data_IF_991693416662
#
_entry.id   IF_991693416662
#
_cell.length_a   1.000
_cell.length_b   1.000
_cell.length_c   1.000
_cell.angle_alpha   90.00
_cell.angle_beta   90.00
_cell.angle_gamma   90.00
#
_symmetry.space_group_name_H-M   'P 1'
#
loop_
_entity.id
_entity.type
_entity.pdbx_description
1 polymer ?
#
# COMPACT_ATOMS: atom_id res chain seq x y z
N UNK A 1 -4.51 -3.69 20.35
CA UNK A 1 -3.27 -3.26 19.59
C UNK A 1 -3.94 -4.29 18.30
N UNK A 2 -4.20 -3.57 17.44
CA UNK A 2 -4.75 -4.57 16.19
C UNK A 2 -3.34 -5.27 15.12
N UNK A 3 -3.55 -6.66 15.91
CA UNK A 3 -1.97 -7.19 14.79
C UNK A 3 -2.36 -7.33 13.54
N UNK A 4 -1.36 -6.75 12.59
CA UNK A 4 -1.42 -6.48 11.06
C UNK A 4 -1.90 -8.02 10.60
N UNK A 5 -2.33 -8.08 9.77
CA UNK A 5 -2.99 -9.89 9.20
C UNK A 5 -1.87 -9.80 8.15
N UNK A 6 -1.05 -8.90 7.36
CA UNK A 6 0.27 -9.03 6.25
C UNK A 6 0.58 -8.30 6.12
N UNK A 7 1.93 -7.97 5.83
CA UNK A 7 2.52 -6.55 5.66
C UNK A 7 3.69 -6.72 4.43
N UNK A 8 4.31 -6.01 3.97
CA UNK A 8 5.36 -5.66 3.32
C UNK A 8 6.38 -4.85 3.74
N UNK A 9 7.59 -5.15 3.48
CA UNK A 9 8.47 -4.37 3.69
C UNK A 9 9.04 -3.79 2.01
N UNK A 10 10.07 -2.35 2.46
CA UNK A 10 10.16 -1.56 1.51
C UNK A 10 11.65 -0.47 1.90
N UNK A 11 12.32 -0.50 1.22
CA UNK A 11 13.77 0.28 1.43
C UNK A 11 13.39 1.68 0.64
N UNK A 12 13.19 2.94 1.65
CA UNK A 12 12.77 4.43 1.24
C UNK A 12 14.30 4.93 1.46
N UNK A 13 14.82 5.48 0.71
CA UNK A 13 16.71 6.04 0.89
C UNK A 13 17.38 5.48 1.76
N UNK A 14 16.92 4.05 1.34
CA UNK A 14 18.43 3.13 2.45
C UNK A 14 17.87 2.53 4.07
N UNK A 15 16.43 3.07 4.11
CA UNK A 15 15.76 2.86 5.30
C UNK A 15 14.42 1.83 5.28
N UNK A 16 14.75 1.14 6.14
CA UNK A 16 13.50 0.19 6.17
C UNK A 16 11.76 0.87 6.20
N UNK A 17 10.78 0.80 5.32
CA UNK A 17 9.73 1.09 5.56
C UNK A 17 8.65 0.33 5.47
N UNK A 18 7.89 -0.31 6.66
CA UNK A 18 6.95 -1.78 6.49
C UNK A 18 5.28 -0.59 6.51
N UNK A 19 4.80 -1.82 5.13
CA UNK A 19 3.67 -1.43 4.49
C UNK A 19 2.72 -2.33 5.65
N UNK A 20 1.95 -2.54 6.52
CA UNK A 20 0.59 -2.91 6.95
C UNK A 20 -0.35 -3.10 6.42
N UNK A 21 -0.92 -4.00 6.63
CA UNK A 21 -2.74 -4.34 6.12
C UNK A 21 -3.45 -5.04 7.50
N UNK A 22 -4.10 -4.35 7.58
CA UNK A 22 -4.85 -4.95 8.59
C UNK A 22 -5.91 -5.87 7.91
N UNK A 23 -6.91 -7.21 9.00
CA UNK A 23 -7.85 -8.06 8.31
C UNK A 23 -8.97 -7.11 7.72
N UNK A 24 -9.87 -7.00 6.44
CA UNK A 24 -10.44 -6.62 6.26
C UNK A 24 -11.81 -6.95 7.20
N UNK A 25 -13.12 -5.80 7.31
CA UNK A 25 -13.68 -5.90 8.69
C UNK A 25 -15.07 -5.69 7.88
N UNK A 26 -15.96 -6.04 7.86
CA UNK A 26 -17.18 -6.23 7.70
C UNK A 26 -18.00 -4.43 8.53
N UNK A 27 -18.11 -3.75 7.45
CA UNK A 27 -19.02 -2.40 7.93
C UNK A 27 -20.92 -2.58 8.11
N UNK A 28 -20.99 -1.96 8.79
CA UNK A 28 -22.69 -1.18 8.79
C UNK A 28 -22.88 -0.55 7.16
N UNK A 29 -24.09 -1.95 6.66
CA UNK A 29 -24.84 -1.63 5.28
C UNK A 29 -23.83 -2.23 3.94
N UNK A 30 -23.31 -3.69 4.39
CA UNK A 30 -22.23 -4.89 3.79
C UNK A 30 -21.31 -4.77 3.23
N UNK A 31 -20.46 -3.36 3.10
CA UNK A 31 -19.40 -3.25 2.96
C UNK A 31 -18.58 -3.88 3.78
N UNK A 32 -17.03 -3.65 3.45
CA UNK A 32 -15.99 -3.93 3.87
C UNK A 32 -14.89 -3.24 3.63
N UNK A 33 -14.25 -2.78 4.95
CA UNK A 33 -12.90 -1.87 4.66
C UNK A 33 -11.88 -2.47 5.63
N UNK A 34 -10.68 -2.40 4.78
CA UNK A 34 -9.87 -2.56 5.02
C UNK A 34 -8.60 -1.31 5.15
N UNK A 35 -8.13 -1.60 6.61
CA UNK A 35 -7.02 -0.61 7.06
C UNK A 35 -5.79 -0.84 6.40
N UNK A 36 -4.74 -0.20 6.20
CA UNK A 36 -3.35 -0.36 5.91
C UNK A 36 -2.41 1.05 6.65
N UNK A 37 -1.28 0.97 6.83
CA UNK A 37 -0.52 1.78 7.87
C UNK A 37 1.11 1.93 7.11
N UNK A 38 2.04 2.79 6.54
CA UNK A 38 2.90 2.49 5.89
C UNK A 38 3.76 3.30 6.94
N UNK A 39 4.72 2.96 7.96
CA UNK A 39 5.84 3.47 9.19
C UNK A 39 6.81 4.30 8.42
N UNK A 40 6.62 5.34 8.08
CA UNK A 40 7.74 6.12 7.87
C UNK A 40 8.70 6.20 8.79
N UNK A 41 10.14 6.72 7.92
CA UNK A 41 11.25 7.15 9.65
C UNK A 41 10.69 8.76 10.21
N UNK A 42 9.69 9.31 9.82
CA UNK A 42 8.94 10.80 10.82
C UNK A 42 7.66 10.87 10.79
N UNK A 43 7.07 9.39 10.67
CA UNK A 43 5.82 8.53 11.35
C UNK A 43 4.90 7.95 10.63
N UNK A 44 4.29 7.25 11.14
CA UNK A 44 3.09 6.36 10.56
C UNK A 44 1.88 7.11 9.51
N UNK A 45 1.57 6.67 8.43
CA UNK A 45 0.83 7.25 8.06
C UNK A 45 -0.33 6.28 7.68
N UNK A 46 -2.04 6.28 8.21
CA UNK A 46 -2.77 5.32 8.25
C UNK A 46 -3.78 6.24 7.53
N UNK A 47 -4.37 4.93 6.68
CA UNK A 47 -5.33 5.24 5.65
C UNK A 47 -6.46 3.54 5.53
N UNK A 48 -7.43 3.66 5.08
CA UNK A 48 -7.96 2.56 4.10
C UNK A 48 -9.19 2.66 3.52
N UNK A 49 -9.20 2.01 2.53
CA UNK A 49 -9.80 1.20 1.21
C UNK A 49 -11.55 0.33 1.71
N UNK A 50 -12.33 0.75 1.11
CA UNK A 50 -13.89 0.02 1.25
C UNK A 50 -14.07 -0.52 0.16
N UNK A 51 -14.25 -1.68 0.15
CA UNK A 51 -14.95 -2.50 -0.62
C UNK A 51 -16.52 -3.54 -0.36
N UNK A 52 -16.58 -3.88 -1.98
CA UNK A 52 -18.09 -5.25 -1.52
C UNK A 52 -17.71 -6.19 -1.00
N UNK A 53 -16.70 -7.05 -1.15
CA UNK A 53 -16.06 -7.77 -0.14
C UNK A 53 -15.09 -7.72 0.25
N UNK A 54 -14.25 -8.51 1.43
CA UNK A 54 -13.63 -8.49 2.23
C UNK A 54 -12.31 -8.00 1.54
N UNK A 55 -12.19 -8.81 -0.35
CA UNK A 55 -10.96 -9.00 -1.07
C UNK A 55 -10.63 -7.73 -2.10
N UNK A 56 -11.89 -7.28 -2.39
CA UNK A 56 -11.84 -6.02 -3.09
C UNK A 56 -11.37 -5.06 -1.78
N UNK A 57 -12.01 -5.03 -0.75
CA UNK A 57 -11.03 -3.78 0.27
C UNK A 57 -9.64 -4.37 0.37
N UNK A 58 -9.58 -5.53 0.78
CA UNK A 58 -7.88 -5.61 0.51
C UNK A 58 -7.20 -5.00 -0.90
N UNK A 59 -7.66 -5.59 -2.15
CA UNK A 59 -7.38 -5.07 -2.90
C UNK A 59 -6.72 -3.54 -3.54
N UNK A 60 -7.79 -2.86 -3.11
CA UNK A 60 -8.21 -1.26 -2.99
C UNK A 60 -7.12 -1.07 -2.08
N UNK A 61 -6.81 -1.50 -0.58
CA UNK A 61 -5.85 -1.26 0.38
C UNK A 61 -4.82 -1.21 -0.45
N UNK A 62 -4.09 -2.40 -0.89
CA UNK A 62 -2.87 -2.73 -1.63
C UNK A 62 -2.45 -1.78 -2.62
N UNK A 63 -3.54 -1.40 -3.53
CA UNK A 63 -3.52 -0.51 -4.78
C UNK A 63 -2.82 0.98 -4.15
N UNK A 64 -3.85 1.32 -3.25
CA UNK A 64 -3.87 2.90 -2.53
C UNK A 64 -2.74 2.76 -1.75
N UNK A 65 -1.85 1.72 -1.41
CA UNK A 65 -0.51 1.66 -0.69
C UNK A 65 0.24 1.93 -1.51
N UNK A 66 0.07 0.69 -3.20
CA UNK A 66 1.27 1.34 -4.38
C UNK A 66 1.15 2.91 -4.71
N UNK A 67 -0.03 3.35 -4.48
CA UNK A 67 -0.27 4.81 -5.18
C UNK A 67 0.74 5.80 -4.29
N UNK A 68 0.67 5.44 -2.75
CA UNK A 68 1.32 6.52 -1.79
C UNK A 68 2.77 6.48 -1.80
N UNK A 69 3.27 5.17 -2.35
CA UNK A 69 4.72 4.91 -2.65
C UNK A 69 5.02 5.68 -3.44
N UNK A 70 4.14 5.25 -5.08
CA UNK A 70 4.78 5.89 -6.06
C UNK A 70 4.58 7.60 -5.52
N UNK A 71 3.57 8.03 -4.89
CA UNK A 71 3.84 9.63 -5.05
C UNK A 71 4.87 10.29 -4.00
N UNK A 72 5.77 9.09 -3.76
CA UNK A 72 6.70 9.06 -2.84
C UNK A 72 8.15 9.51 -3.67
N UNK A 73 7.88 8.19 -4.78
CA UNK A 73 8.98 8.35 -5.71
C UNK A 73 8.64 9.63 -6.44
N UNK A 74 7.48 9.45 -7.27
CA UNK A 74 7.53 10.65 -8.54
C UNK A 74 7.32 12.34 -7.83
N UNK A 75 7.25 12.65 -6.95
CA UNK A 75 6.62 13.92 -6.13
C UNK A 75 7.58 14.19 -4.97
N UNK A 76 8.36 13.22 -4.45
CA UNK A 76 8.94 13.58 -3.10
C UNK A 76 10.79 13.29 -3.33
N UNK A 77 10.82 12.96 -4.31
CA UNK A 77 12.35 12.64 -4.57
C UNK A 77 12.91 11.03 -4.23
N UNK A 78 12.09 10.49 -3.52
CA UNK A 78 12.67 9.12 -2.41
C UNK A 78 13.21 8.07 -3.76
N UNK A 79 14.11 7.66 -2.84
CA UNK A 79 14.55 6.17 -3.56
C UNK A 79 13.22 5.19 -3.06
N UNK A 80 12.30 4.75 -3.57
CA UNK A 80 11.58 3.83 -3.03
C UNK A 80 11.45 2.38 -3.64
N UNK A 81 12.06 1.49 -3.28
CA UNK A 81 12.35 -0.09 -3.87
C UNK A 81 11.63 -1.33 -2.94
N UNK A 82 11.45 -2.41 -3.83
CA UNK A 82 11.27 -3.56 -2.99
C UNK A 82 12.16 -4.21 -3.47
N UNK A 83 12.97 -5.21 -2.68
CA UNK A 83 13.93 -6.38 -3.24
C UNK A 83 15.14 -5.94 -4.32
N UNK A 84 15.43 -4.81 -3.54
CA UNK A 84 16.49 -3.41 -4.48
C UNK A 84 15.95 -3.19 -6.25
N UNK A 85 14.75 -3.43 -6.57
CA UNK A 85 14.30 -3.11 -7.91
C UNK A 85 13.08 -1.82 -7.73
N UNK A 86 12.59 -1.24 -8.83
CA UNK A 86 11.76 -0.03 -8.92
C UNK A 86 10.21 -0.60 -8.91
N UNK A 87 9.81 -2.36 -9.44
CA UNK A 87 8.96 -2.34 -8.84
C UNK A 87 8.52 -2.98 -7.69
N UNK A 88 6.87 -2.47 -7.35
CA UNK A 88 6.93 -2.08 -5.10
C UNK A 88 6.20 -3.67 -5.77
N UNK A 89 5.90 -4.36 -6.52
CA UNK A 89 4.86 -5.89 -6.80
C UNK A 89 3.78 -5.72 -5.88
N UNK A 90 3.10 -4.29 -5.58
CA UNK A 90 1.70 -4.34 -5.31
C UNK A 90 1.02 -3.88 -6.38
N UNK A 91 -0.22 -4.52 -6.24
CA UNK A 91 -1.52 -4.53 -7.46
C UNK A 91 -1.50 -2.58 -7.78
N UNK A 92 -1.32 -2.49 -9.02
CA UNK A 92 -1.32 -1.26 -9.41
C UNK A 92 -3.31 -0.66 -9.77
N UNK A 93 -3.17 0.11 -9.40
CA UNK A 93 -4.76 0.92 -10.35
C UNK A 93 -4.77 1.15 -11.84
N UNK A 94 -5.26 0.39 -12.08
CA UNK A 94 -5.71 0.81 -13.83
C UNK A 94 -5.26 2.20 -14.45
N UNK A 95 -5.77 3.29 -13.58
CA UNK A 95 -5.93 4.70 -13.80
C UNK A 95 -4.21 5.37 -13.74
N UNK A 96 -3.66 4.10 -13.11
CA UNK A 96 -2.26 4.89 -12.86
C UNK A 96 -0.83 3.77 -13.11
N UNK A 97 -1.46 2.98 -14.23
CA UNK A 97 -0.72 1.37 -14.27
C UNK A 97 0.76 2.69 -15.01
N UNK A 98 1.01 3.13 -16.09
CA UNK A 98 1.48 3.76 -16.52
C UNK A 98 2.95 4.27 -15.97
N UNK A 99 2.51 4.85 -15.08
CA UNK A 99 3.54 5.16 -13.66
C UNK A 99 4.60 4.40 -12.90
N UNK A 100 4.34 2.63 -13.22
CA UNK A 100 4.75 1.97 -12.38
C UNK A 100 6.19 1.69 -13.49
N UNK A 101 7.27 1.57 -13.77
CA UNK A 101 8.54 1.65 -14.04
C UNK A 101 8.52 -0.37 -14.59
N UNK A 102 7.65 -0.98 -13.46
CA UNK A 102 8.19 -2.21 -14.09
C UNK A 102 6.73 -3.48 -14.87
N UNK A 103 5.75 -2.26 -14.56
CA UNK A 103 4.61 -2.58 -15.19
C UNK A 103 3.57 -3.87 -14.80
N UNK A 104 4.26 -4.41 -13.33
CA UNK A 104 4.11 -5.88 -12.14
C UNK A 104 2.91 -5.81 -11.36
N UNK A 105 2.19 -6.80 -12.14
CA UNK A 105 0.99 -7.12 -11.72
C UNK A 105 -0.37 -6.09 -11.99
#
# INVERSE_FOLDING_TARGET
MTVSFIQRTFSVDGDEVTCRFFSPEPEDGGDFLCWYEIGWPEGSRTFRARGIDAVQALLLAMQMAHADLLSERERHGRQVLWLDQRGLGLPIANSIRDLDPDGGF
#
